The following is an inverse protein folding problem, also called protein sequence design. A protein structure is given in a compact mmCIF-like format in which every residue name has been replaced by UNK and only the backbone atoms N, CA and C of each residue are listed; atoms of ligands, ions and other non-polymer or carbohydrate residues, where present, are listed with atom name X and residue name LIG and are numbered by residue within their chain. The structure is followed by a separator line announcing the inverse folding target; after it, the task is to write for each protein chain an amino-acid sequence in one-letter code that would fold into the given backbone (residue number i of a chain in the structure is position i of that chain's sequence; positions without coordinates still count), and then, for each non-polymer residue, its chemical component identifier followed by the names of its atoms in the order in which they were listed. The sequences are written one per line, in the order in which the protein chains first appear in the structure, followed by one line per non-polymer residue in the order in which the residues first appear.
data_IF_508901162408
#
_entry.id   IF_508901162408
#
_cell.length_a   1.000
_cell.length_b   1.000
_cell.length_c   1.000
_cell.angle_alpha   90.00
_cell.angle_beta   90.00
_cell.angle_gamma   90.00
#
_symmetry.space_group_name_H-M   'P 1'
#
loop_
_entity.id
_entity.type
_entity.pdbx_description
1 polymer ?
#
# COMPACT_ATOMS: atom_id res chain seq x y z
N UNK A 1 -37.22 -4.71 -16.11
CA UNK A 1 -36.34 -4.84 -15.59
C UNK A 1 -35.59 -3.67 -15.40
N UNK A 2 -35.47 -3.21 -14.51
CA UNK A 2 -34.57 -2.74 -14.65
C UNK A 2 -34.64 -2.62 -13.70
N UNK A 3 -34.43 -2.93 -12.75
CA UNK A 3 -34.07 -3.09 -11.64
C UNK A 3 -32.47 -2.39 -11.62
N UNK A 4 -31.97 -1.43 -12.76
CA UNK A 4 -31.02 -0.98 -12.74
C UNK A 4 -30.70 -0.02 -12.24
N UNK A 5 -29.59 0.15 -10.83
CA UNK A 5 -29.82 1.21 -10.19
C UNK A 5 -28.21 1.63 -11.14
N UNK A 6 -28.39 3.31 -10.99
CA UNK A 6 -27.44 3.81 -11.63
C UNK A 6 -26.22 3.84 -10.72
N UNK A 7 -25.19 3.12 -10.54
CA UNK A 7 -24.22 3.27 -9.46
C UNK A 7 -23.15 4.37 -9.63
N UNK A 8 -23.35 4.83 -10.92
CA UNK A 8 -22.87 5.86 -11.17
C UNK A 8 -23.12 7.40 -10.37
N UNK A 9 -24.26 7.21 -9.53
CA UNK A 9 -24.64 8.47 -9.42
C UNK A 9 -24.31 8.00 -7.61
N UNK A 10 -24.46 7.43 -7.12
CA UNK A 10 -23.79 6.58 -5.89
C UNK A 10 -22.07 6.84 -5.50
N UNK A 11 -21.34 6.48 -6.89
CA UNK A 11 -19.84 6.17 -6.76
C UNK A 11 -19.71 5.76 -6.03
N UNK A 12 -19.86 4.60 -5.66
CA UNK A 12 -19.83 2.93 -4.92
C UNK A 12 -18.35 2.29 -5.58
N UNK A 13 -17.35 2.05 -4.39
CA UNK A 13 -16.75 0.95 -5.07
C UNK A 13 -16.96 -0.35 -5.61
N UNK A 14 -16.34 -0.83 -6.54
CA UNK A 14 -16.86 -2.09 -7.04
C UNK A 14 -15.28 -2.91 -7.25
N UNK A 15 -15.39 -3.75 -5.95
CA UNK A 15 -14.33 -4.13 -5.71
C UNK A 15 -13.74 -5.18 -6.06
N UNK A 16 -14.66 -5.89 -6.97
CA UNK A 16 -14.56 -6.76 -7.87
C UNK A 16 -13.50 -6.90 -9.12
N UNK A 17 -12.89 -4.89 -9.20
CA UNK A 17 -12.45 -5.07 -10.52
C UNK A 17 -10.55 -5.16 -9.83
N UNK A 18 -10.68 -5.10 -8.33
CA UNK A 18 -9.27 -5.51 -8.05
C UNK A 18 -9.03 -6.79 -8.17
N UNK A 19 -7.69 -7.17 -8.78
CA UNK A 19 -7.12 -8.39 -8.95
C UNK A 19 -7.26 -9.22 -7.80
N UNK A 20 -7.52 -10.39 -7.40
CA UNK A 20 -7.04 -11.82 -6.12
C UNK A 20 -5.86 -11.95 -6.16
N UNK A 21 -5.40 -12.11 -6.95
CA UNK A 21 -3.65 -12.23 -6.90
C UNK A 21 -2.93 -10.91 -6.62
N UNK A 22 -3.08 -9.91 -6.64
CA UNK A 22 -2.76 -8.49 -5.89
C UNK A 22 -3.34 -9.27 -5.06
N UNK A 23 -4.05 -8.86 -4.28
CA UNK A 23 -5.11 -8.53 -2.71
C UNK A 23 -4.09 -10.02 -1.80
N UNK A 24 -3.61 -11.10 -2.50
CA UNK A 24 -3.47 -11.74 -2.46
C UNK A 24 -1.50 -11.76 -1.26
N UNK A 25 -1.07 -11.27 -2.85
CA UNK A 25 0.27 -10.82 -2.70
C UNK A 25 0.75 -10.05 -1.78
N UNK A 26 -0.03 -8.85 -1.01
CA UNK A 26 -0.21 -8.07 -0.76
C UNK A 26 -0.66 -8.35 1.13
N UNK A 27 -1.39 -9.09 0.98
CA UNK A 27 -1.71 -9.76 1.96
C UNK A 27 -0.48 -10.93 2.73
N UNK A 28 0.41 -11.37 1.64
CA UNK A 28 1.35 -12.04 1.63
C UNK A 28 2.69 -11.27 2.59
N UNK A 29 2.66 -9.98 2.13
CA UNK A 29 4.07 -9.08 2.30
C UNK A 29 3.89 -8.43 4.12
N UNK A 30 2.38 -8.55 4.11
CA UNK A 30 2.10 -7.96 5.34
C UNK A 30 2.18 -9.01 6.28
N UNK A 31 2.23 -10.12 5.86
CA UNK A 31 2.27 -11.43 7.05
C UNK A 31 3.76 -11.41 7.48
N UNK A 32 4.87 -11.33 6.21
CA UNK A 32 6.05 -11.28 6.63
C UNK A 32 6.54 -10.03 7.64
N UNK A 33 5.68 -8.93 7.41
CA UNK A 33 6.26 -7.74 8.07
C UNK A 33 5.70 -8.38 9.22
N UNK A 34 4.48 -8.49 9.84
CA UNK A 34 4.30 -9.28 11.05
C UNK A 34 5.26 -9.45 11.54
N UNK A 35 6.02 -10.82 11.09
CA UNK A 35 7.02 -11.79 11.54
C UNK A 35 7.91 -11.07 11.92
N UNK A 36 8.12 -9.81 11.54
CA UNK A 36 9.31 -9.07 11.78
C UNK A 36 9.23 -8.03 12.47
N UNK A 37 8.06 -7.50 12.83
CA UNK A 37 7.98 -6.60 13.76
C UNK A 37 6.66 -6.08 14.43
N UNK A 38 5.67 -7.33 14.71
CA UNK A 38 4.28 -7.54 14.96
C UNK A 38 3.25 -7.18 14.20
N UNK A 39 2.07 -7.36 14.15
CA UNK A 39 0.98 -7.26 13.56
C UNK A 39 0.58 -5.53 13.41
N UNK A 40 0.21 -4.90 12.82
CA UNK A 40 -0.12 -3.73 12.89
C UNK A 40 0.82 -2.68 13.31
N UNK A 41 2.21 -3.12 13.04
CA UNK A 41 2.96 -1.87 13.81
C UNK A 41 2.86 -1.07 13.17
N UNK A 42 3.05 -1.14 11.84
CA UNK A 42 3.03 0.05 10.62
C UNK A 42 1.95 1.04 10.73
N UNK A 43 0.44 0.69 11.86
CA UNK A 43 -0.41 1.90 12.28
C UNK A 43 0.00 2.70 13.25
N UNK A 44 1.57 2.47 13.70
CA UNK A 44 1.48 3.64 14.33
C UNK A 44 2.32 4.60 13.81
N UNK A 45 2.44 5.03 12.52
CA UNK A 45 2.60 6.10 11.70
C UNK A 45 4.24 6.09 11.21
N UNK A 46 3.97 6.04 9.55
CA UNK A 46 5.38 6.06 9.06
C UNK A 46 5.60 7.15 8.46
N UNK A 47 6.55 7.89 8.33
CA UNK A 47 6.95 8.97 6.74
C UNK A 47 6.68 8.16 5.61
N UNK A 48 6.19 9.42 4.94
CA UNK A 48 5.43 8.93 3.52
C UNK A 48 7.12 8.45 2.66
N UNK A 49 7.73 9.38 2.86
CA UNK A 49 8.96 9.22 2.36
C UNK A 49 9.74 7.85 1.90
N UNK A 50 9.65 7.36 3.59
CA UNK A 50 10.33 6.17 3.46
C UNK A 50 9.42 5.04 3.15
N UNK A 51 8.18 5.15 2.90
CA UNK A 51 7.10 4.32 2.29
C UNK A 51 7.49 4.51 0.47
N UNK A 52 7.51 5.78 -0.28
CA UNK A 52 7.48 5.99 -0.90
C UNK A 52 9.36 5.64 -1.38
N UNK A 53 10.62 5.73 -0.79
CA UNK A 53 11.74 5.03 -1.37
C UNK A 53 11.86 3.53 -1.27
N UNK A 54 10.87 2.73 0.04
CA UNK A 54 10.99 1.40 -0.01
C UNK A 54 10.11 0.46 -1.41
N UNK A 55 8.79 1.48 -1.64
CA UNK A 55 8.60 0.92 -3.21
C UNK A 55 9.36 1.34 -4.42
N UNK A 56 10.37 2.36 -3.93
CA UNK A 56 10.92 2.17 -5.62
C UNK A 56 12.32 1.56 -5.41
N UNK A 57 12.44 1.19 -4.16
CA UNK A 57 13.50 -0.09 -4.26
C UNK A 57 13.05 -1.54 -4.67
N UNK A 58 11.89 -1.54 -4.65
CA UNK A 58 11.26 -2.82 -4.91
C UNK A 58 10.74 -2.94 -6.29
N UNK A 59 10.37 -1.60 -7.01
CA UNK A 59 10.44 -1.18 -8.49
C UNK A 59 11.55 -1.51 -8.99
N UNK A 60 12.27 -1.18 -8.46
CA UNK A 60 13.69 -1.48 -9.44
C UNK A 60 14.71 -2.69 -9.53
N UNK A 61 13.90 -3.15 -8.08
CA UNK A 61 14.59 -4.83 -8.28
C UNK A 61 14.06 -5.34 -9.37
N UNK A 62 12.64 -5.30 -9.70
CA UNK A 62 11.47 -5.66 -10.88
C UNK A 62 12.27 -5.52 -11.98
N UNK A 63 12.84 -4.47 -12.06
CA UNK A 63 13.04 -3.54 -13.83
C UNK A 63 14.37 -4.88 -13.78
N UNK A 64 15.22 -4.69 -12.61
CA UNK A 64 16.45 -5.25 -12.82
C UNK A 64 16.46 -7.40 -13.50
N UNK A 65 14.96 -7.69 -12.96
CA UNK A 65 14.83 -8.91 -13.13
C UNK A 65 14.34 -10.05 -11.88
N UNK A 66 14.51 -9.14 -10.79
CA UNK A 66 13.94 -10.46 -9.60
C UNK A 66 12.74 -10.12 -9.16
N UNK A 67 12.29 -11.38 -9.39
CA UNK A 67 10.55 -11.50 -9.18
C UNK A 67 10.49 -11.35 -7.79
N UNK A 68 11.46 -12.26 -6.73
CA UNK A 68 11.03 -12.51 -4.90
C UNK A 68 11.87 -11.58 -4.53
N UNK A 69 11.64 -11.09 -3.15
CA UNK A 69 12.57 -10.66 -2.11
C UNK A 69 12.77 -11.84 -1.47
N UNK A 70 14.23 -12.01 -1.64
CA UNK A 70 14.70 -13.16 -1.11
C UNK A 70 14.21 -12.91 0.61
N UNK A 71 14.97 -12.27 1.49
CA UNK A 71 14.86 -11.95 2.81
C UNK A 71 13.66 -11.94 3.30
N UNK A 72 12.44 -11.56 2.73
CA UNK A 72 11.13 -11.23 2.93
C UNK A 72 10.70 -12.85 2.75
N UNK A 73 11.02 -13.59 1.51
CA UNK A 73 10.23 -14.80 1.62
C UNK A 73 10.91 -15.83 2.36
N UNK A 74 12.26 -15.55 2.45
CA UNK A 74 13.08 -16.17 3.60
C UNK A 74 12.22 -16.42 4.92
N UNK A 75 11.90 -15.46 5.32
CA UNK A 75 10.97 -14.90 6.71
C UNK A 75 9.69 -15.55 6.17
N UNK A 76 8.55 -15.09 5.55
CA UNK A 76 7.81 -15.66 5.23
C UNK A 76 6.90 -17.35 5.09
N UNK A 77 8.33 -18.21 4.50
CA UNK A 77 8.62 -19.31 4.44
C UNK A 77 7.64 -19.91 2.95
N UNK A 78 7.74 -18.87 1.75
CA UNK A 78 6.74 -18.73 0.65
C UNK A 78 7.34 -17.41 0.26
N UNK A 79 7.79 -17.45 -1.36
CA UNK A 79 7.86 -16.33 -1.99
C UNK A 79 6.82 -15.23 -2.22
N UNK A 80 7.73 -14.18 -1.49
CA UNK A 80 6.63 -12.55 -1.73
C UNK A 80 7.53 -11.74 -2.65
N UNK A 81 6.49 -11.65 -4.12
CA UNK A 81 6.97 -10.53 -4.81
C UNK A 81 7.23 -9.03 -4.35
N UNK A 82 8.82 -8.57 -5.05
CA UNK A 82 8.88 -7.42 -4.69
C UNK A 82 7.38 -6.47 -5.00
N UNK A 83 6.95 -6.62 -6.38
CA UNK A 83 5.49 -6.23 -6.85
C UNK A 83 3.79 -5.87 -5.59
N UNK A 84 4.21 -6.94 -4.64
CA UNK A 84 3.40 -7.25 -3.66
C UNK A 84 3.70 -6.66 -2.99
N UNK A 85 4.93 -6.39 -2.38
CA UNK A 85 6.11 -5.50 -1.49
C UNK A 85 5.23 -4.08 -1.79
N UNK A 86 5.41 -3.54 -3.85
CA UNK A 86 5.06 -2.26 -3.57
C UNK A 86 3.27 -2.09 -2.95
N UNK A 87 2.50 -3.14 -3.35
CA UNK A 87 1.15 -2.85 -2.85
C UNK A 87 1.04 -2.71 -1.41
N UNK A 88 2.27 -3.41 -0.45
CA UNK A 88 1.86 -3.23 0.89
C UNK A 88 2.21 -1.28 1.47
N UNK A 89 3.29 -1.38 0.68
CA UNK A 89 3.27 0.10 0.48
C UNK A 89 2.39 1.05 0.55
N UNK A 90 1.45 1.01 -0.34
CA UNK A 90 -0.07 1.41 -0.94
C UNK A 90 -1.05 1.48 0.20
N UNK A 91 -0.85 -0.35 0.60
CA UNK A 91 -1.88 -0.35 1.49
C UNK A 91 -1.85 0.34 3.16
N UNK A 92 0.15 0.57 3.71
CA UNK A 92 -0.09 1.32 4.82
C UNK A 92 0.14 2.63 4.46
N UNK A 93 0.33 3.10 3.28
CA UNK A 93 -0.43 4.67 3.41
C UNK A 93 -1.75 4.97 3.51
N UNK A 94 -2.36 4.37 3.09
CA UNK A 94 -4.11 4.75 2.45
C UNK A 94 -4.57 4.36 4.26
N UNK A 95 -4.18 2.91 5.18
CA UNK A 95 -4.07 2.80 5.90
C UNK A 95 -3.94 3.96 7.46
N UNK A 96 -2.51 4.44 7.01
CA UNK A 96 -2.41 5.61 7.81
C UNK A 96 -3.21 6.57 7.94
N UNK A 97 -3.16 7.16 6.48
CA UNK A 97 -4.17 8.62 6.28
C UNK A 97 -5.66 7.62 6.90
N UNK A 98 -6.22 6.85 6.83
CA UNK A 98 -7.21 6.51 7.24
C UNK A 98 -7.52 6.88 8.70
N UNK A 99 -6.22 6.67 9.45
CA UNK A 99 -6.14 6.62 11.47
C UNK A 99 -5.33 7.82 11.25
N UNK A 100 -5.02 8.90 10.29
CA UNK A 100 -4.67 10.31 10.58
C UNK A 100 -2.88 10.01 11.33
N UNK A 101 -2.52 8.93 11.21
CA UNK A 101 -1.12 8.94 11.63
C UNK A 101 0.12 8.94 10.34
N UNK A 102 -0.43 8.92 8.83
CA UNK A 102 0.77 9.26 8.22
C UNK A 102 1.54 10.45 8.49
N UNK A 103 2.79 10.28 8.06
CA UNK A 103 3.71 11.85 8.42
C UNK A 103 4.01 12.26 7.35
N UNK A 104 3.45 13.10 6.67
CA UNK A 104 3.65 13.51 5.06
C UNK A 104 5.13 14.62 4.93
N UNK A 105 5.67 13.99 4.57
CA UNK A 105 7.28 14.26 5.06
C UNK A 105 8.17 15.30 3.61
N UNK A 106 7.15 15.30 2.63
CA UNK A 106 7.64 16.36 1.37
C UNK A 106 8.33 17.33 1.90
N UNK A 107 9.57 17.95 1.18
CA UNK A 107 10.00 18.69 1.40
C UNK A 107 9.02 19.90 1.43
N UNK A 108 9.83 21.12 2.33
CA UNK A 108 9.20 22.60 1.89
C UNK A 108 8.39 23.24 0.89
N UNK A 109 9.14 23.16 0.04
CA UNK A 109 8.89 23.69 -1.20
C UNK A 109 7.16 22.89 -1.43
N UNK A 110 7.03 22.19 -1.25
CA UNK A 110 5.63 20.79 -1.67
C UNK A 110 5.08 21.30 -0.49
N UNK A 111 4.98 21.99 0.86
CA UNK A 111 4.00 22.56 1.86
C UNK A 111 3.14 23.18 1.30
N UNK A 112 2.88 23.49 0.15
CA UNK A 112 1.27 24.21 -0.22
C UNK A 112 0.79 23.40 -1.12
N UNK A 113 1.65 22.21 -1.72
CA UNK A 113 0.59 20.81 -3.03
C UNK A 113 -0.47 20.58 -1.96
N UNK A 114 -1.47 20.41 -2.08
CA UNK A 114 -2.36 19.82 -1.84
C UNK A 114 -1.79 18.12 -1.91
N UNK A 115 -2.33 17.48 -0.39
CA UNK A 115 -1.76 16.01 -0.54
C UNK A 115 -3.22 15.49 -0.57
N UNK A 116 -3.53 15.28 -2.19
CA UNK A 116 -4.75 14.92 -2.50
C UNK A 116 -5.92 13.71 -1.81
N UNK A 117 -5.26 13.02 -1.33
CA UNK A 117 -5.93 11.93 -0.57
C UNK A 117 -5.80 11.93 1.15
N UNK A 118 -5.04 12.98 1.63
CA UNK A 118 -5.35 13.46 2.82
C UNK A 118 -6.50 14.24 3.09
N UNK A 119 -6.47 14.87 1.79
CA UNK A 119 -7.78 16.20 1.64
C UNK A 119 -9.27 15.11 1.34
N UNK A 120 -9.08 14.18 0.75
CA UNK A 120 -10.49 13.03 0.17
C UNK A 120 -10.98 12.06 1.57
N UNK A 121 -9.83 11.76 2.53
CA UNK A 121 -9.93 11.01 3.49
C UNK A 121 -9.82 11.01 4.75
N UNK A 122 -9.92 12.51 4.68
CA UNK A 122 -9.70 12.94 5.95
C UNK A 122 -10.55 12.78 7.02
N UNK A 123 -10.53 12.29 8.08
CA UNK A 123 -11.27 11.75 9.41
C UNK A 123 -12.49 13.07 9.85
#
# INVERSE_FOLDING_TARGET
MSAMKDDKQDLKPVRSYLSPILKDEICYGMMAGAIKYEAYNYLKGLKLSLLMDAMERHLDAVRQGEGYDVDTSRRLGRPVTHLGLVGCGLNMIFSQLDLGTLTDDRGEHLLNADFFLATIYKP
#
